data_IF_022864451946
#
_entry.id   IF_022864451946
#
_cell.length_a   1.000
_cell.length_b   1.000
_cell.length_c   1.000
_cell.angle_alpha   90.00
_cell.angle_beta   90.00
_cell.angle_gamma   90.00
#
_symmetry.space_group_name_H-M   'P 1'
#
loop_
_entity.id
_entity.type
_entity.pdbx_description
1 polymer ?
#
# COMPACT_ATOMS: atom_id res chain seq x y z
N UNK A 1 5.83 -8.11 -20.90
CA UNK A 1 6.03 -7.65 -19.14
C UNK A 1 6.86 -6.17 -19.29
N UNK A 2 5.36 -5.56 -18.85
CA UNK A 2 6.01 -3.96 -18.90
C UNK A 2 6.54 -3.93 -17.66
N UNK A 3 7.96 -3.24 -18.25
CA UNK A 3 8.92 -2.65 -16.88
C UNK A 3 7.94 -1.76 -16.09
N UNK A 4 8.16 -1.82 -15.20
CA UNK A 4 7.36 -0.94 -13.95
C UNK A 4 8.50 0.35 -14.25
N UNK A 5 7.88 1.17 -14.89
CA UNK A 5 8.20 2.56 -15.15
C UNK A 5 9.07 3.28 -13.42
N UNK A 6 9.92 3.31 -12.77
CA UNK A 6 10.77 3.26 -11.66
C UNK A 6 10.21 5.41 -11.75
N UNK A 7 8.97 5.41 -11.07
CA UNK A 7 8.59 6.71 -10.80
C UNK A 7 9.46 7.72 -10.21
N UNK A 8 9.96 8.84 -10.55
CA UNK A 8 10.74 9.93 -10.03
C UNK A 8 10.27 9.86 -8.21
N UNK A 9 11.08 10.20 -7.52
CA UNK A 9 10.42 10.70 -6.45
C UNK A 9 9.27 11.97 -6.08
N UNK A 10 8.27 12.22 -5.50
CA UNK A 10 7.19 12.63 -5.49
C UNK A 10 8.00 14.27 -5.01
N UNK A 11 8.82 14.08 -4.20
CA UNK A 11 9.55 15.56 -3.72
C UNK A 11 10.47 15.90 -4.28
N UNK A 12 11.88 15.42 -4.39
CA UNK A 12 12.70 15.88 -4.94
C UNK A 12 13.28 15.80 -6.40
N UNK A 13 12.16 15.00 -7.25
CA UNK A 13 12.02 14.40 -9.06
C UNK A 13 12.67 13.67 -9.05
N UNK A 14 13.97 13.21 -7.96
CA UNK A 14 15.19 12.12 -8.72
C UNK A 14 15.02 10.62 -9.35
N UNK A 15 15.15 10.20 -9.90
CA UNK A 15 15.21 8.77 -9.78
C UNK A 15 15.84 8.00 -8.50
N UNK A 16 14.51 7.20 -8.72
CA UNK A 16 14.26 6.47 -7.37
C UNK A 16 15.61 4.89 -7.40
N UNK A 17 15.73 5.27 -8.87
CA UNK A 17 17.12 4.08 -9.11
C UNK A 17 18.53 4.46 -8.97
N UNK A 18 18.42 5.47 -8.12
CA UNK A 18 19.82 6.42 -8.47
C UNK A 18 20.11 7.23 -6.71
N UNK A 19 19.21 6.48 -6.02
CA UNK A 19 19.73 6.94 -4.55
C UNK A 19 20.32 5.95 -4.20
N UNK A 20 21.76 6.24 -4.33
CA UNK A 20 23.39 5.70 -3.99
C UNK A 20 23.35 6.25 -2.20
N UNK A 21 22.31 6.64 -1.62
CA UNK A 21 22.28 7.11 -0.38
C UNK A 21 21.48 5.83 0.32
N UNK A 22 21.17 4.86 -0.29
CA UNK A 22 20.36 3.96 0.76
C UNK A 22 21.39 3.17 1.32
N UNK A 23 21.62 3.45 2.84
CA UNK A 23 22.44 2.44 3.83
C UNK A 23 22.09 0.92 3.15
N UNK A 24 23.21 -0.33 2.71
CA UNK A 24 23.05 -1.33 2.23
C UNK A 24 21.90 -2.19 2.96
N UNK A 25 21.18 -2.20 2.20
CA UNK A 25 19.38 -2.86 2.92
C UNK A 25 17.99 -1.79 2.96
N UNK A 26 18.57 -0.61 2.01
CA UNK A 26 17.57 0.24 2.68
C UNK A 26 16.54 -0.39 1.12
N UNK A 27 14.91 -0.64 1.85
CA UNK A 27 13.39 -0.37 0.96
C UNK A 27 13.54 0.94 0.54
N UNK A 28 13.08 1.31 -0.73
CA UNK A 28 12.29 2.23 -1.35
C UNK A 28 10.84 2.18 -0.59
N UNK A 29 10.40 3.46 -0.08
CA UNK A 29 8.87 3.54 0.14
C UNK A 29 8.06 3.68 -0.74
N UNK A 30 8.02 3.03 -1.54
CA UNK A 30 6.59 2.83 -2.54
C UNK A 30 5.33 2.98 -2.70
N UNK A 31 5.25 2.81 -1.49
CA UNK A 31 4.00 3.38 -0.81
C UNK A 31 3.74 4.89 -0.83
N UNK A 32 4.67 5.50 -0.78
CA UNK A 32 4.25 6.93 -1.17
C UNK A 32 4.93 8.18 -1.99
N UNK A 33 5.87 6.98 -3.03
CA UNK A 33 6.22 7.35 -4.18
C UNK A 33 7.48 8.15 -3.18
N UNK A 34 8.15 8.49 -2.47
CA UNK A 34 9.30 8.98 -1.90
C UNK A 34 10.02 8.21 -1.73
N UNK A 35 11.70 8.58 -2.31
CA UNK A 35 12.57 8.69 -1.73
C UNK A 35 13.18 8.16 -0.63
N UNK A 36 13.76 7.28 -0.04
CA UNK A 36 14.27 6.97 1.69
C UNK A 36 14.87 8.18 2.24
N UNK A 37 15.75 9.15 1.70
CA UNK A 37 16.38 10.40 2.04
C UNK A 37 14.76 11.42 2.59
N UNK A 38 14.02 11.68 1.51
CA UNK A 38 13.06 12.63 1.36
C UNK A 38 11.47 12.22 2.37
N UNK A 39 11.38 10.32 2.55
CA UNK A 39 10.45 9.86 3.38
C UNK A 39 10.66 10.16 4.82
N UNK A 40 12.18 9.89 5.25
CA UNK A 40 12.35 10.81 6.65
C UNK A 40 12.33 12.22 7.04
N UNK A 41 13.03 13.03 6.11
CA UNK A 41 12.93 14.32 6.46
C UNK A 41 11.06 14.51 6.47
N UNK A 42 10.45 14.09 5.18
CA UNK A 42 8.84 14.18 5.62
C UNK A 42 8.49 13.45 6.43
N UNK A 43 8.69 12.88 7.22
CA UNK A 43 8.32 12.15 8.35
C UNK A 43 8.67 12.98 9.63
N UNK A 44 9.67 13.45 9.97
CA UNK A 44 10.70 14.29 11.00
C UNK A 44 9.80 15.74 10.64
N UNK A 45 9.23 16.30 10.07
CA UNK A 45 8.49 17.35 9.19
C UNK A 45 7.09 17.38 9.90
N UNK A 46 6.09 16.33 9.91
CA UNK A 46 4.76 15.96 10.01
C UNK A 46 4.26 15.74 8.70
N UNK A 47 4.91 16.27 7.65
CA UNK A 47 4.63 16.65 5.97
C UNK A 47 3.71 15.67 5.98
N UNK A 48 3.83 14.04 6.29
CA UNK A 48 3.48 12.82 5.59
C UNK A 48 2.02 12.27 4.84
N UNK A 49 0.69 13.67 5.14
CA UNK A 49 -0.02 13.82 4.94
C UNK A 49 -0.26 14.17 3.47
N UNK A 50 1.17 15.66 3.25
CA UNK A 50 0.68 15.74 1.90
C UNK A 50 1.35 14.85 0.53
N UNK A 51 2.23 13.83 0.66
CA UNK A 51 2.36 12.60 0.23
C UNK A 51 1.18 11.45 -0.17
N UNK A 52 0.14 11.08 -0.50
CA UNK A 52 -1.07 10.56 -0.06
C UNK A 52 -0.48 9.17 -0.60
N UNK A 53 -0.38 7.98 0.27
CA UNK A 53 -0.28 6.71 -0.21
C UNK A 53 -0.62 6.02 -1.38
N UNK A 54 -0.30 5.48 -2.83
CA UNK A 54 -0.19 5.11 -3.93
C UNK A 54 -0.70 3.94 -3.35
N UNK A 55 -0.87 3.08 -2.55
CA UNK A 55 -1.72 2.11 -2.36
C UNK A 55 -2.45 2.15 -1.03
N UNK A 56 -3.94 1.56 -1.17
CA UNK A 56 -4.36 1.40 0.30
C UNK A 56 -3.43 0.29 1.13
N UNK A 57 -3.46 0.87 2.47
CA UNK A 57 -3.06 0.53 3.50
C UNK A 57 -3.51 -0.98 4.07
N UNK A 58 -2.89 -1.86 4.22
CA UNK A 58 -3.79 -3.69 4.58
C UNK A 58 -4.77 -2.71 5.78
N UNK A 59 -4.97 -2.27 6.80
CA UNK A 59 -5.70 -1.82 7.72
C UNK A 59 -6.87 -1.34 7.24
N UNK A 60 -6.66 -0.27 6.19
CA UNK A 60 -8.05 0.37 5.41
C UNK A 60 -8.90 -0.85 4.75
N UNK A 61 -8.16 -1.64 3.94
CA UNK A 61 -8.68 -2.32 3.22
C UNK A 61 -9.50 -3.42 4.27
N UNK A 62 -8.76 -4.09 5.08
CA UNK A 62 -9.19 -5.41 6.05
C UNK A 62 -10.75 -4.19 6.58
N UNK A 63 -10.48 -3.05 7.35
CA UNK A 63 -11.74 -2.24 7.99
C UNK A 63 -13.15 -2.16 6.92
N UNK A 64 -12.69 -1.21 5.57
CA UNK A 64 -13.84 -1.51 4.51
C UNK A 64 -14.39 -3.10 3.94
N UNK A 65 -13.29 -4.04 4.16
CA UNK A 65 -14.06 -5.35 3.87
C UNK A 65 -14.92 -5.71 4.74
N UNK A 66 -14.37 -5.75 6.26
CA UNK A 66 -15.52 -5.72 7.20
C UNK A 66 -16.97 -4.66 7.30
N UNK A 67 -16.78 -4.24 7.50
CA UNK A 67 -17.96 -3.19 6.81
C UNK A 67 -18.74 -3.58 5.60
N UNK A 68 -18.65 -3.70 4.62
CA UNK A 68 -19.17 -4.16 3.84
C UNK A 68 -19.45 -5.94 3.82
N UNK A 69 -19.06 -6.51 4.66
CA UNK A 69 -19.61 -7.52 5.16
C UNK A 69 -20.81 -7.21 6.12
N UNK A 70 -21.00 -6.23 6.60
CA UNK A 70 -22.01 -6.15 7.58
C UNK A 70 -22.51 -5.18 6.76
N UNK A 71 -22.65 -4.66 5.86
CA UNK A 71 -23.82 -4.50 4.90
C UNK A 71 -24.36 -5.65 4.05
N UNK A 72 -24.06 -6.64 4.41
CA UNK A 72 -24.74 -7.92 3.43
C UNK A 72 -23.98 -8.51 2.31
N UNK A 73 -22.87 -7.95 1.94
CA UNK A 73 -21.98 -8.02 0.51
C UNK A 73 -21.47 -9.47 0.65
N UNK A 74 -21.36 -10.22 0.23
CA UNK A 74 -21.44 -11.55 0.50
C UNK A 74 -20.12 -12.09 -0.18
N UNK A 75 -20.33 -11.85 -2.04
CA UNK A 75 -19.53 -12.35 -2.83
C UNK A 75 -18.24 -11.50 -3.25
N UNK A 76 -16.83 -12.20 -3.34
CA UNK A 76 -15.92 -12.15 -3.10
C UNK A 76 -15.65 -11.02 -4.35
N UNK A 77 -16.31 -10.95 -5.28
CA UNK A 77 -16.02 -10.15 -6.41
C UNK A 77 -16.80 -8.88 -6.24
N UNK A 78 -17.76 -8.99 -5.43
CA UNK A 78 -18.74 -7.55 -5.39
C UNK A 78 -18.02 -6.86 -4.06
N UNK A 79 -17.16 -7.48 -2.91
CA UNK A 79 -16.64 -6.59 -2.18
C UNK A 79 -15.26 -6.16 -3.41
N UNK A 80 -14.17 -7.07 -3.73
CA UNK A 80 -12.91 -6.63 -4.80
C UNK A 80 -13.21 -5.10 -5.52
N UNK A 81 -14.70 -5.30 -6.03
CA UNK A 81 -14.65 -4.63 -6.74
C UNK A 81 -15.36 -3.07 -5.72
N UNK A 82 -16.10 -3.15 -5.28
CA UNK A 82 -16.24 -2.13 -4.10
C UNK A 82 -15.73 -1.31 -3.53
N UNK A 83 -14.07 -2.50 -3.24
CA UNK A 83 -12.85 -1.75 -2.77
C UNK A 83 -11.86 -1.57 -3.74
N UNK A 84 -12.24 -1.27 -5.34
CA UNK A 84 -11.47 -1.12 -6.39
C UNK A 84 -10.52 -1.61 -6.78
N UNK A 85 -10.23 -2.84 -6.19
CA UNK A 85 -9.09 -3.87 -6.33
C UNK A 85 -9.67 -5.29 -7.13
N UNK A 86 -8.51 -5.80 -7.77
CA UNK A 86 -8.91 -7.19 -8.19
C UNK A 86 -9.14 -8.78 -7.47
N UNK A 87 -10.02 -9.33 -7.82
CA UNK A 87 -10.48 -10.50 -6.73
C UNK A 87 -8.69 -11.45 -6.20
N UNK A 88 -8.14 -11.43 -6.93
CA UNK A 88 -6.52 -11.80 -6.70
C UNK A 88 -5.69 -10.98 -5.72
N UNK A 89 -5.86 -9.78 -5.59
CA UNK A 89 -5.16 -8.86 -5.22
C UNK A 89 -6.04 -9.10 -3.43
N UNK A 90 -7.14 -8.75 -3.36
CA UNK A 90 -8.46 -9.23 -2.60
C UNK A 90 -8.06 -10.55 -1.79
N UNK A 91 -7.93 -11.71 -2.18
CA UNK A 91 -7.70 -13.07 -1.65
C UNK A 91 -6.22 -12.70 -1.08
N UNK A 92 -5.35 -12.35 -1.87
CA UNK A 92 -3.97 -11.92 -1.74
C UNK A 92 -3.67 -11.31 0.14
N UNK A 93 -4.52 -10.46 -0.14
CA UNK A 93 -4.47 -9.84 1.08
C UNK A 93 -4.99 -10.46 2.01
N UNK A 94 -6.20 -11.07 2.31
CA UNK A 94 -7.07 -11.36 3.45
C UNK A 94 -6.39 -13.07 3.93
N UNK A 95 -5.38 -13.48 2.77
CA UNK A 95 -4.48 -14.81 2.80
C UNK A 95 -3.33 -14.20 3.62
N UNK A 96 -3.01 -13.19 3.75
CA UNK A 96 -1.44 -12.16 4.24
C UNK A 96 -1.87 -12.02 5.69
N UNK A 97 -3.51 -11.30 5.77
CA UNK A 97 -4.06 -11.02 6.97
C UNK A 97 -4.56 -12.34 8.11
N UNK A 98 -4.96 -13.04 7.61
CA UNK A 98 -4.61 -15.22 8.30
C UNK A 98 -3.76 -15.16 8.85
N UNK A 99 -2.64 -15.18 7.91
CA UNK A 99 -1.55 -15.93 8.55
C UNK A 99 -0.89 -14.79 10.15
N UNK A 100 -1.14 -14.12 9.54
CA UNK A 100 -0.86 -13.08 10.48
C UNK A 100 -1.57 -12.93 11.81
N UNK A 101 -2.84 -13.66 11.95
CA UNK A 101 -3.70 -13.73 12.72
C UNK A 101 -4.31 -12.49 13.26
N UNK A 102 -4.91 -11.90 11.62
CA UNK A 102 -5.82 -10.86 11.85
C UNK A 102 -7.47 -11.07 12.50
N UNK A 103 -7.76 -10.74 13.02
CA UNK A 103 -9.41 -11.71 12.96
C UNK A 103 -10.28 -10.94 11.73
N UNK A 104 -10.00 -9.91 11.72
CA UNK A 104 -10.61 -9.10 10.31
C UNK A 104 -10.55 -10.23 9.33
N UNK A 105 -9.82 -11.10 9.02
CA UNK A 105 -9.55 -11.89 7.91
C UNK A 105 -10.28 -12.98 8.31
N UNK A 106 -11.61 -13.73 7.38
CA UNK A 106 -12.23 -14.73 7.57
C UNK A 106 -11.45 -15.97 7.24
N UNK A 107 -11.97 -17.13 7.57
CA UNK A 107 -11.59 -18.16 7.01
C UNK A 107 -12.26 -18.59 5.65
#
# INVERSE_FOLDING_TARGET
>A
MGTAAQRPCARCKRSMAMTRNVARGGRAHKSRGLCAGCYVVVLRHGELELYPRLRRNRDEVLHEFQHLREQGIRSHRDLASALRMTEGALYNMLRRARLAGDPRAPD
#
